data_IF_971800489963
#
_entry.id   IF_971800489963
#
_cell.length_a   1.000
_cell.length_b   1.000
_cell.length_c   1.000
_cell.angle_alpha   90.00
_cell.angle_beta   90.00
_cell.angle_gamma   90.00
#
_symmetry.space_group_name_H-M   'P 1'
#
loop_
_entity.id
_entity.type
_entity.pdbx_description
1 polymer ?
#
# COMPACT_ATOMS: atom_id res chain seq x y z
N UNK A 1 2.35 -35.40 -31.68
CA UNK A 1 2.75 -34.16 -31.59
C UNK A 1 1.90 -33.47 -30.51
N UNK A 2 1.99 -33.48 -29.46
CA UNK A 2 1.34 -32.69 -28.48
C UNK A 2 0.75 -31.38 -28.28
N UNK A 3 0.13 -30.66 -29.05
CA UNK A 3 -0.10 -29.00 -29.03
C UNK A 3 -0.44 -28.89 -27.18
N UNK A 4 0.41 -28.22 -26.48
CA UNK A 4 -0.18 -27.21 -25.26
C UNK A 4 -0.57 -26.00 -25.75
N UNK A 5 -1.64 -26.12 -25.45
CA UNK A 5 -2.92 -25.14 -25.76
C UNK A 5 -2.81 -24.42 -24.70
N UNK A 6 -1.72 -23.41 -24.85
CA UNK A 6 -1.79 -22.06 -23.90
C UNK A 6 -2.36 -21.10 -23.69
N UNK A 7 -3.27 -21.53 -22.64
CA UNK A 7 -4.24 -20.64 -22.16
C UNK A 7 -3.75 -19.23 -21.55
N UNK A 8 -3.87 -18.45 -22.51
CA UNK A 8 -3.68 -16.72 -22.40
C UNK A 8 -4.78 -16.66 -21.18
N UNK A 9 -4.91 -16.60 -20.12
CA UNK A 9 -5.94 -16.24 -19.40
C UNK A 9 -5.60 -14.71 -19.49
N UNK A 10 -6.32 -14.02 -20.56
CA UNK A 10 -6.62 -12.50 -20.27
C UNK A 10 -7.32 -12.12 -19.23
N UNK A 11 -7.04 -12.51 -17.81
CA UNK A 11 -7.55 -11.99 -16.79
C UNK A 11 -6.86 -11.06 -16.24
N UNK A 12 -6.30 -9.59 -17.24
CA UNK A 12 -6.25 -8.18 -17.06
C UNK A 12 -7.24 -7.43 -16.83
N UNK A 13 -7.41 -6.94 -15.80
CA UNK A 13 -9.00 -5.93 -15.59
C UNK A 13 -10.27 -6.34 -15.35
N UNK A 14 -10.42 -7.69 -14.88
CA UNK A 14 -12.25 -7.37 -14.49
C UNK A 14 -12.25 -6.55 -13.86
N UNK A 15 -13.29 -5.36 -14.16
CA UNK A 15 -13.46 -4.07 -13.28
C UNK A 15 -14.56 -5.21 -12.01
N UNK A 16 -13.58 -4.24 -11.08
CA UNK A 16 -14.52 -5.40 -9.88
C UNK A 16 -16.02 -4.21 -9.56
N UNK A 17 -17.12 -5.36 -9.70
CA UNK A 17 -18.40 -4.53 -8.97
C UNK A 17 -19.10 -4.80 -7.77
N UNK A 18 -19.22 -3.65 -7.18
CA UNK A 18 -19.77 -3.70 -5.46
C UNK A 18 -20.86 -4.71 -5.52
N UNK A 19 -20.65 -5.76 -4.74
CA UNK A 19 -22.11 -6.46 -4.64
C UNK A 19 -22.79 -6.41 -3.53
N UNK A 20 -22.22 -5.36 -2.32
CA UNK A 20 -23.45 -4.96 -1.42
C UNK A 20 -23.88 -3.56 -1.27
N UNK A 21 -24.40 -2.86 -2.33
CA UNK A 21 -24.93 -1.63 -2.59
C UNK A 21 -26.71 -1.51 -2.21
N UNK A 22 -27.32 -2.30 -1.64
CA UNK A 22 -28.56 -2.22 -1.60
C UNK A 22 -28.92 -0.93 -0.23
N UNK A 23 -29.72 -0.26 -0.08
CA UNK A 23 -29.36 1.13 0.82
C UNK A 23 -28.58 2.11 0.78
N UNK A 24 -27.33 1.66 -0.16
CA UNK A 24 -26.31 3.02 -0.37
C UNK A 24 -26.87 4.32 -0.90
N UNK A 25 -26.55 5.64 -1.20
CA UNK A 25 -26.98 6.46 -1.53
C UNK A 25 -25.69 6.48 -2.84
N UNK A 26 -26.39 6.83 -4.04
CA UNK A 26 -25.30 6.88 -5.33
C UNK A 26 -24.47 7.05 -5.40
N UNK A 27 -24.50 8.01 -4.37
CA UNK A 27 -22.90 8.56 -4.37
C UNK A 27 -21.78 7.98 -3.75
N UNK A 28 -22.45 7.07 -2.56
CA UNK A 28 -21.58 5.96 -1.95
C UNK A 28 -21.32 4.91 -2.53
N UNK A 29 -22.20 4.72 -3.64
CA UNK A 29 -21.89 3.03 -4.89
C UNK A 29 -20.80 3.57 -5.90
N UNK A 30 -20.93 4.68 -5.82
CA UNK A 30 -19.72 5.34 -7.07
C UNK A 30 -18.22 5.41 -6.49
N UNK A 31 -18.28 5.77 -5.09
CA UNK A 31 -17.31 6.16 -4.18
C UNK A 31 -16.53 4.56 -4.53
N UNK A 32 -17.61 3.59 -3.96
CA UNK A 32 -16.98 2.10 -4.05
C UNK A 32 -16.37 1.85 -4.81
N UNK A 33 -16.91 1.78 -6.17
CA UNK A 33 -16.54 1.13 -7.62
C UNK A 33 -15.09 1.98 -7.79
N UNK A 34 -15.39 3.27 -7.68
CA UNK A 34 -14.29 4.24 -8.24
C UNK A 34 -13.18 3.51 -6.99
N UNK A 35 -13.04 3.21 -5.84
CA UNK A 35 -12.22 2.46 -4.72
C UNK A 35 -11.67 1.35 -4.92
N UNK A 36 -12.58 0.00 -5.69
CA UNK A 36 -12.32 -0.97 -5.76
C UNK A 36 -11.76 -1.05 -7.18
N UNK A 37 -11.80 -0.13 -8.06
CA UNK A 37 -11.31 -0.27 -9.47
C UNK A 37 -10.00 0.79 -9.55
N UNK A 38 -9.44 0.95 -8.44
CA UNK A 38 -8.35 1.60 -8.37
C UNK A 38 -7.07 1.14 -8.40
N UNK A 39 -5.67 1.38 -9.43
CA UNK A 39 -4.62 0.19 -9.64
C UNK A 39 -3.88 0.47 -8.61
N UNK A 40 -3.84 1.59 -7.70
CA UNK A 40 -2.86 1.27 -6.63
C UNK A 40 -3.95 0.71 -5.45
N UNK A 41 -4.77 0.50 -5.28
CA UNK A 41 -5.50 -0.10 -4.00
C UNK A 41 -5.33 -1.36 -4.83
N UNK A 42 -5.00 -2.23 -5.85
CA UNK A 42 -4.24 -3.36 -6.41
C UNK A 42 -3.37 -3.89 -5.66
N UNK A 43 -2.09 -2.54 -6.62
CA UNK A 43 -1.15 -2.38 -6.21
C UNK A 43 -0.63 -2.74 -4.69
N UNK A 44 -1.22 -1.93 -4.16
CA UNK A 44 -1.10 -1.73 -1.94
C UNK A 44 -0.79 -3.40 -1.77
N UNK A 45 -2.05 -4.10 -2.19
CA UNK A 45 -2.46 -5.53 -1.71
C UNK A 45 -1.03 -6.28 -2.78
N UNK A 46 -1.21 -6.21 -3.33
CA UNK A 46 -0.04 -7.24 -4.08
C UNK A 46 1.72 -6.73 -3.50
N UNK A 47 1.79 -5.27 -2.81
CA UNK A 47 2.70 -5.17 -2.47
C UNK A 47 2.47 -5.30 -0.84
N UNK A 48 2.17 -5.86 -0.43
CA UNK A 48 1.39 -6.13 1.14
C UNK A 48 1.66 -4.61 2.04
N UNK A 49 1.10 -4.14 1.43
CA UNK A 49 1.11 -2.65 2.31
C UNK A 49 -0.67 -2.62 2.37
N UNK A 50 -1.02 -1.97 3.88
CA UNK A 50 -2.31 -1.84 4.13
C UNK A 50 -3.41 -0.68 3.59
N UNK A 51 -2.89 0.40 3.00
CA UNK A 51 -3.50 0.79 2.32
C UNK A 51 -2.57 1.65 0.91
N UNK A 52 -2.92 2.04 -0.26
CA UNK A 52 -3.06 3.24 -1.04
C UNK A 52 -2.09 4.01 -0.92
N UNK A 53 -2.00 4.70 0.07
CA UNK A 53 -1.36 6.18 0.66
C UNK A 53 0.06 5.96 0.94
N UNK A 54 0.49 4.19 1.32
CA UNK A 54 1.76 4.11 0.97
C UNK A 54 2.86 4.32 -0.17
N UNK A 55 2.04 4.11 -1.73
CA UNK A 55 3.18 4.78 -2.10
C UNK A 55 3.39 6.19 -2.29
N UNK A 56 2.46 7.34 -1.78
CA UNK A 56 2.79 8.50 -1.52
C UNK A 56 4.15 9.14 -0.47
N UNK A 57 4.41 8.33 0.16
CA UNK A 57 5.26 8.47 1.67
C UNK A 57 6.92 7.92 0.56
N UNK A 58 6.41 6.56 -0.33
CA UNK A 58 7.54 6.15 -1.12
C UNK A 58 8.33 7.05 -2.34
N UNK A 59 7.12 7.50 -2.58
CA UNK A 59 7.46 8.68 -3.98
C UNK A 59 8.08 9.90 -3.66
N UNK A 60 8.00 10.52 -1.90
CA UNK A 60 8.55 11.18 -1.46
C UNK A 60 9.65 11.08 -1.16
N UNK A 61 9.82 9.64 -0.07
CA UNK A 61 11.45 9.70 0.13
C UNK A 61 12.48 9.01 -0.66
N UNK A 62 11.56 8.35 -1.75
CA UNK A 62 12.39 8.32 -3.19
C UNK A 62 13.05 9.57 -3.33
N UNK A 63 12.21 10.86 -3.76
CA UNK A 63 12.54 12.33 -4.39
C UNK A 63 13.35 12.63 -3.42
N UNK A 64 13.11 12.82 -2.27
CA UNK A 64 13.67 13.78 -0.85
C UNK A 64 14.60 13.01 0.12
N UNK A 65 14.89 11.99 0.47
CA UNK A 65 15.44 10.84 1.32
C UNK A 65 15.44 11.70 2.48
N UNK A 66 13.77 11.75 2.59
CA UNK A 66 13.60 12.34 4.47
C UNK A 66 13.47 11.23 5.50
N UNK A 67 13.82 10.09 5.32
CA UNK A 67 14.31 8.99 6.04
C UNK A 67 15.23 7.91 6.22
N UNK A 68 15.84 7.98 6.97
CA UNK A 68 17.12 7.60 7.20
C UNK A 68 17.73 6.54 8.26
N UNK A 69 18.47 5.29 7.94
CA UNK A 69 18.36 4.46 9.28
C UNK A 69 18.95 4.95 10.60
N UNK A 70 17.79 4.50 11.66
CA UNK A 70 18.72 5.58 12.54
C UNK A 70 17.65 6.93 13.09
N UNK A 71 16.97 6.95 11.88
CA UNK A 71 15.93 8.49 12.80
C UNK A 71 14.74 7.87 13.71
N UNK A 72 14.59 8.49 14.54
CA UNK A 72 13.19 8.10 15.26
C UNK A 72 12.20 9.10 14.59
N UNK A 73 10.95 8.70 13.59
CA UNK A 73 9.54 8.43 13.00
C UNK A 73 8.90 9.04 14.15
N UNK A 74 7.91 9.80 14.39
CA UNK A 74 6.40 9.77 14.81
C UNK A 74 5.29 10.03 13.07
N UNK A 75 4.24 8.92 13.05
CA UNK A 75 3.55 8.88 12.24
C UNK A 75 2.03 9.52 12.90
N UNK A 76 1.66 10.66 12.48
CA UNK A 76 0.33 11.42 13.36
C UNK A 76 -0.57 10.75 12.51
N UNK A 77 -1.53 10.14 12.78
CA UNK A 77 -2.85 9.59 12.18
C UNK A 77 -2.38 8.59 11.68
N UNK A 78 -1.82 7.82 12.16
CA UNK A 78 -0.75 6.32 11.65
C UNK A 78 -2.05 5.16 11.29
N UNK A 79 -3.34 5.22 11.54
CA UNK A 79 -4.46 4.54 10.95
C UNK A 79 -4.51 4.99 9.88
N UNK A 80 -4.28 3.26 8.62
CA UNK A 80 -4.43 1.68 9.30
C UNK A 80 -3.23 1.31 9.80
N UNK A 81 -1.92 2.16 9.28
CA UNK A 81 -0.42 2.24 9.36
C UNK A 81 0.74 1.72 8.53
N UNK A 82 -0.02 2.35 6.63
CA UNK A 82 0.77 1.83 5.78
C UNK A 82 2.10 2.98 5.91
N UNK A 83 1.85 4.14 6.05
CA UNK A 83 2.93 5.21 6.37
C UNK A 83 4.80 4.56 7.78
N UNK A 84 3.56 3.82 8.54
CA UNK A 84 4.29 3.66 9.52
C UNK A 84 5.48 1.96 8.91
N UNK A 85 4.66 1.57 7.96
CA UNK A 85 4.98 0.23 7.24
C UNK A 85 6.86 0.88 6.61
N UNK A 86 6.28 1.86 5.73
CA UNK A 86 7.62 2.31 5.39
C UNK A 86 8.44 3.14 6.15
N UNK A 87 8.34 3.89 6.80
CA UNK A 87 8.78 4.11 7.85
C UNK A 87 9.84 3.32 8.49
N UNK A 88 9.43 2.34 8.92
CA UNK A 88 9.78 1.29 10.20
C UNK A 88 11.21 0.41 9.15
N UNK A 89 11.19 0.62 7.85
CA UNK A 89 12.27 0.04 6.83
C UNK A 89 12.94 0.72 6.38
N UNK A 90 12.64 2.23 6.60
CA UNK A 90 13.67 2.84 6.20
C UNK A 90 14.52 3.80 6.77
N UNK A 91 13.66 3.64 8.37
CA UNK A 91 14.74 3.86 9.44
C UNK A 91 15.70 2.58 10.09
N UNK A 92 15.31 1.52 9.54
CA UNK A 92 15.51 0.64 10.13
C UNK A 92 14.94 -0.02 11.60
N UNK A 93 14.15 0.38 12.10
CA UNK A 93 13.61 0.28 13.36
C UNK A 93 13.19 -1.21 13.61
N UNK A 94 13.27 -2.06 12.56
CA UNK A 94 13.12 -3.47 13.02
C UNK A 94 14.87 -4.18 12.94
N UNK A 95 15.55 -3.42 12.91
CA UNK A 95 16.79 -3.81 12.40
C UNK A 95 17.39 -4.50 11.42
N UNK A 96 16.68 -4.94 10.66
CA UNK A 96 16.85 -5.81 9.48
C UNK A 96 17.56 -5.32 8.34
N UNK A 97 18.66 -4.40 8.36
CA UNK A 97 19.70 -3.97 7.99
C UNK A 97 21.16 -4.06 9.31
N UNK A 98 21.80 -4.96 8.94
CA UNK A 98 23.00 -5.16 10.04
C UNK A 98 23.92 -3.96 9.77
N UNK A 99 24.96 -3.99 10.88
CA UNK A 99 25.65 -2.26 10.05
C UNK A 99 25.20 -0.88 10.06
N UNK A 100 23.42 -0.92 10.34
CA UNK A 100 23.37 0.55 10.13
C UNK A 100 22.59 0.88 11.41
N UNK A 101 22.49 1.87 11.72
CA UNK A 101 21.96 2.59 13.34
C UNK A 101 20.49 2.34 12.75
N UNK A 102 19.76 1.73 14.41
CA UNK A 102 18.93 1.46 14.58
C UNK A 102 17.55 2.25 15.04
N UNK A 103 16.60 2.71 14.00
CA UNK A 103 15.64 4.00 14.72
C UNK A 103 14.90 3.47 15.04
N UNK A 104 13.76 4.44 15.09
CA UNK A 104 12.44 4.00 16.34
C UNK A 104 10.87 4.31 15.35
N UNK A 105 10.03 3.83 15.64
CA UNK A 105 8.63 4.35 14.90
C UNK A 105 7.89 4.66 15.99
N UNK A 106 6.97 5.48 16.00
CA UNK A 106 5.98 6.11 16.93
C UNK A 106 4.47 6.28 16.19
N UNK A 107 3.97 5.95 16.31
CA UNK A 107 2.31 6.02 15.42
C UNK A 107 0.84 6.14 16.79
N UNK A 108 0.57 7.61 16.25
CA UNK A 108 -0.19 7.93 17.25
C UNK A 108 -1.34 8.20 16.30
N UNK A 109 -2.47 7.94 16.77
CA UNK A 109 -4.12 7.21 15.95
C UNK A 109 -5.17 8.09 16.98
#
# INVERSE_FOLDING_TARGET
>A
MFVRRFHTSSVLFSKVVPTNLKGKKKSSQEWLTRQLNDPFVERAKMANYRCRSAFKLLEIDQKYNIIKPGFTVIDCGAAPGSWSQIAVKQSNADGAAPGKPKGTVIGVD
#
